data_IF_035842929619
#
_entry.id   IF_035842929619
#
_cell.length_a   1.000
_cell.length_b   1.000
_cell.length_c   1.000
_cell.angle_alpha   90.00
_cell.angle_beta   90.00
_cell.angle_gamma   90.00
#
_symmetry.space_group_name_H-M   'P 1'
#
loop_
_entity.id
_entity.type
_entity.pdbx_description
1 polymer ?
#
# COMPACT_ATOMS: atom_id res chain seq x y z
N UNK A 1 -2.81 -4.14 14.71
CA UNK A 1 -2.24 -3.29 14.30
C UNK A 1 -1.71 -2.63 13.10
N UNK A 2 -1.14 -0.92 13.57
CA UNK A 2 -1.21 0.16 12.35
C UNK A 2 -0.08 0.54 11.78
N UNK A 3 0.01 0.96 10.58
CA UNK A 3 0.98 1.36 9.76
C UNK A 3 0.90 2.04 8.44
N UNK A 4 1.53 2.84 8.26
CA UNK A 4 1.66 3.81 7.12
C UNK A 4 3.03 2.95 5.88
N UNK A 5 2.69 3.16 4.63
CA UNK A 5 3.71 2.52 4.05
C UNK A 5 3.70 3.70 2.71
N UNK A 6 4.78 4.31 2.41
CA UNK A 6 5.42 5.31 1.73
C UNK A 6 6.46 5.20 1.16
N UNK A 7 6.53 4.92 -0.53
CA UNK A 7 8.24 5.26 -0.87
C UNK A 7 8.64 6.31 -0.95
N UNK A 8 8.48 7.62 -0.57
CA UNK A 8 8.84 8.72 -0.82
C UNK A 8 9.00 8.81 0.94
N UNK A 9 10.53 8.73 1.76
CA UNK A 9 10.59 9.14 3.39
C UNK A 9 10.27 10.62 3.90
N UNK A 10 10.22 11.55 3.22
CA UNK A 10 10.08 13.10 3.31
C UNK A 10 8.31 12.74 3.79
N UNK A 11 7.52 12.49 2.52
CA UNK A 11 5.86 11.80 2.73
C UNK A 11 5.62 11.04 3.67
N UNK A 12 6.34 10.23 4.12
CA UNK A 12 5.87 9.22 5.05
C UNK A 12 6.26 9.55 6.28
N UNK A 13 7.62 10.62 6.87
CA UNK A 13 7.31 10.95 7.99
C UNK A 13 6.57 12.17 8.09
N UNK A 14 5.93 13.14 7.45
CA UNK A 14 5.03 13.60 7.31
C UNK A 14 3.58 13.49 7.50
N UNK A 15 3.19 12.40 7.43
CA UNK A 15 2.11 11.22 7.22
C UNK A 15 2.12 10.84 8.29
N UNK A 16 3.30 10.12 9.41
CA UNK A 16 3.48 9.60 10.23
C UNK A 16 3.42 10.17 11.37
N UNK A 17 3.87 11.31 11.24
CA UNK A 17 3.81 12.48 12.62
C UNK A 17 2.52 13.09 12.27
N UNK A 18 1.51 13.67 11.35
CA UNK A 18 0.46 14.37 11.49
C UNK A 18 -0.57 12.97 11.81
N UNK A 19 -0.91 11.60 11.65
CA UNK A 19 -1.93 10.86 11.96
C UNK A 19 -1.52 9.82 12.58
N UNK A 20 0.41 10.32 13.55
CA UNK A 20 0.37 9.26 14.36
C UNK A 20 0.76 7.83 14.51
N UNK A 21 1.08 7.25 13.13
CA UNK A 21 1.56 6.14 13.17
C UNK A 21 2.28 5.63 13.18
N UNK A 22 1.99 4.49 14.37
CA UNK A 22 3.38 3.96 15.28
C UNK A 22 4.54 3.37 14.63
N UNK A 23 4.11 2.69 13.14
CA UNK A 23 4.99 1.76 12.67
C UNK A 23 5.17 2.47 11.10
N UNK A 24 6.28 2.39 10.54
CA UNK A 24 6.34 2.90 8.85
C UNK A 24 7.33 2.15 8.45
N UNK A 25 6.96 1.74 6.87
CA UNK A 25 7.42 1.38 6.04
C UNK A 25 7.98 2.16 4.42
N UNK A 26 9.00 1.66 3.87
CA UNK A 26 9.35 1.91 2.59
C UNK A 26 8.95 0.67 1.84
N UNK A 27 8.74 -0.45 1.96
CA UNK A 27 8.54 -1.40 1.25
C UNK A 27 7.45 -2.06 1.62
N UNK A 28 5.73 -1.68 1.09
CA UNK A 28 4.90 -3.09 1.71
C UNK A 28 4.54 -4.34 2.30
N UNK A 29 5.98 -5.04 1.43
CA UNK A 29 5.84 -6.40 1.48
C UNK A 29 6.37 -6.80 3.07
N UNK A 30 7.24 -5.77 3.28
CA UNK A 30 7.87 -5.92 4.82
C UNK A 30 6.42 -5.63 5.83
N UNK A 31 5.89 -4.47 5.38
CA UNK A 31 4.68 -3.58 6.72
C UNK A 31 3.74 -5.18 6.51
N UNK A 32 3.39 -6.14 5.19
CA UNK A 32 2.56 -7.02 5.54
C UNK A 32 2.88 -8.74 6.43
N UNK A 33 4.56 -8.42 6.19
CA UNK A 33 5.35 -9.71 7.50
C UNK A 33 5.30 -9.13 8.68
N UNK A 34 5.24 -7.61 8.59
CA UNK A 34 5.72 -7.64 10.23
C UNK A 34 4.27 -7.55 11.20
N UNK A 35 3.39 -6.47 10.45
CA UNK A 35 2.53 -6.21 11.34
C UNK A 35 1.51 -6.97 10.92
N UNK A 36 0.41 -7.72 12.21
CA UNK A 36 -0.67 -8.52 11.94
C UNK A 36 -2.00 -6.80 11.85
N UNK A 37 -2.46 -6.79 10.43
CA UNK A 37 -3.34 -6.18 10.13
C UNK A 37 -4.55 -6.87 8.93
N UNK A 38 -5.89 -6.41 9.45
CA UNK A 38 -7.32 -6.78 9.36
C UNK A 38 -7.38 -6.21 7.45
N UNK A 39 -6.97 -4.78 7.18
CA UNK A 39 -7.36 -4.45 6.18
C UNK A 39 -6.24 -3.27 5.59
N UNK A 40 -6.17 -3.37 4.49
CA UNK A 40 -5.01 -2.20 3.70
C UNK A 40 -6.14 -1.09 3.10
N UNK A 41 -5.39 0.01 2.63
CA UNK A 41 -5.80 0.77 2.29
C UNK A 41 -4.60 1.22 0.99
N UNK A 42 -4.81 0.58 -0.41
CA UNK A 42 -3.69 1.17 -1.32
C UNK A 42 -3.98 2.34 -2.27
N UNK A 43 -3.69 2.97 -1.78
CA UNK A 43 -4.33 4.29 -2.57
C UNK A 43 -2.68 5.01 -3.33
N UNK A 44 -2.76 4.43 -4.72
CA UNK A 44 -1.87 5.26 -5.20
C UNK A 44 -2.45 5.10 -6.83
N UNK A 45 -1.49 6.01 -7.98
CA UNK A 45 -1.98 5.28 -9.11
C UNK A 45 -2.14 4.07 -9.91
N UNK A 46 -3.37 4.06 -10.52
CA UNK A 46 -3.94 2.58 -10.98
C UNK A 46 -2.90 2.05 -11.92
N UNK A 47 -1.45 2.77 -12.28
CA UNK A 47 -0.47 1.94 -13.30
C UNK A 47 -0.01 0.99 -11.96
N UNK A 48 0.23 1.29 -11.04
CA UNK A 48 1.38 0.51 -9.86
C UNK A 48 0.46 -0.17 -9.14
N UNK A 49 -0.58 -0.37 -8.74
CA UNK A 49 -1.72 -1.03 -7.59
C UNK A 49 -1.64 -2.32 -7.80
N UNK A 50 -0.96 -3.32 -8.84
CA UNK A 50 -1.81 -4.42 -9.49
C UNK A 50 -0.49 -5.49 -8.43
N UNK A 51 -0.06 -4.81 -8.23
CA UNK A 51 1.68 -6.23 -7.47
C UNK A 51 1.16 -5.38 -6.13
N UNK A 52 0.81 -4.79 -5.28
CA UNK A 52 0.88 -4.38 -4.29
C UNK A 52 -0.87 -5.22 -3.68
N UNK A 53 -2.21 -4.47 -4.76
CA UNK A 53 -3.08 -5.27 -4.10
C UNK A 53 -2.56 -6.79 -4.17
N UNK A 54 -2.31 -7.52 -5.48
CA UNK A 54 -2.04 -9.27 -5.10
C UNK A 54 -1.35 -8.96 -4.47
N UNK A 55 -0.23 -8.92 -3.36
CA UNK A 55 0.00 -8.84 -2.21
C UNK A 55 -0.52 -9.11 -1.45
N UNK A 56 -1.80 -8.06 -1.04
CA UNK A 56 -2.59 -7.50 0.37
C UNK A 56 -3.18 -9.04 -0.10
N UNK A 57 -3.95 -9.55 -0.95
CA UNK A 57 -4.57 -10.66 -1.32
C UNK A 57 -4.46 -11.84 -0.66
N UNK A 58 -3.07 -11.93 -1.16
CA UNK A 58 -1.83 -12.92 -0.79
C UNK A 58 -1.70 -13.76 0.52
N UNK A 59 -1.31 -12.33 1.13
CA UNK A 59 -1.40 -12.43 2.28
C UNK A 59 -2.91 -12.26 3.27
N UNK A 60 -3.99 -12.24 2.62
CA UNK A 60 -5.40 -12.71 3.74
C UNK A 60 -6.04 -11.60 3.85
N UNK A 61 -5.62 -10.17 3.60
CA UNK A 61 -5.89 -8.96 3.89
C UNK A 61 -6.97 -8.52 3.21
N UNK A 62 -7.97 -7.89 4.24
CA UNK A 62 -9.08 -6.89 3.55
C UNK A 62 -8.53 -6.12 2.33
N UNK A 63 -8.89 -5.40 1.73
CA UNK A 63 -8.19 -4.46 0.79
C UNK A 63 -8.98 -3.54 0.36
N UNK A 64 -8.71 -2.47 0.40
CA UNK A 64 -9.42 -0.92 -0.67
C UNK A 64 -8.85 -0.26 -1.30
N UNK A 65 -8.85 -0.31 -2.34
CA UNK A 65 -8.26 0.68 -3.33
C UNK A 65 -8.91 1.60 -3.94
N UNK A 66 -8.23 2.99 -4.60
CA UNK A 66 -9.21 4.14 -5.45
C UNK A 66 -8.80 3.94 -6.67
N UNK A 67 -9.91 4.19 -6.97
CA UNK A 67 -10.38 4.88 -8.45
C UNK A 67 -9.38 5.31 -9.18
N UNK A 68 -9.08 4.80 -10.66
CA UNK A 68 -9.84 3.50 -11.00
C UNK A 68 -8.93 2.65 -10.57
N UNK A 69 -9.62 0.65 -10.45
CA UNK A 69 -9.01 0.19 -9.99
C UNK A 69 -7.45 -0.57 -10.55
N UNK A 70 -7.03 0.16 -12.01
CA UNK A 70 -5.98 -0.55 -12.55
C UNK A 70 -5.83 0.17 -13.83
N UNK A 71 -4.48 -0.01 -14.38
CA UNK A 71 -4.74 0.67 -16.04
C UNK A 71 -4.47 -0.69 -16.60
N UNK A 72 -4.70 -0.72 -17.86
CA UNK A 72 -4.82 -1.85 -18.91
C UNK A 72 -2.95 -1.07 -19.28
N UNK A 73 -1.82 -2.25 -19.42
CA UNK A 73 -0.50 -2.05 -19.91
C UNK A 73 -1.12 -2.16 -21.74
N UNK A 74 -0.99 -0.73 -21.87
CA UNK A 74 -0.77 -0.61 -23.78
C UNK A 74 -0.57 -2.21 -24.56
N UNK A 75 -1.64 -3.26 -24.90
CA UNK A 75 -1.56 -3.91 -25.60
C UNK A 75 -0.48 -3.64 -27.22
N UNK A 76 1.08 -3.57 -27.18
CA UNK A 76 1.53 -3.18 -28.57
C UNK A 76 0.91 -4.41 -29.14
N UNK A 77 0.10 -5.16 -29.84
CA UNK A 77 0.01 -5.78 -30.64
C UNK A 77 1.35 -5.51 -31.82
#
# INVERSE_FOLDING_TARGET
>A
MLGACELDEEKLAQVSHKYEFPNTFTDHRKMLDTLDLDVVYCVMNEKWILQPALDCLNAGKHLFIEKPPGAQHGLST
#
